data_IF_227664435158
#
_entry.id   IF_227664435158
#
_cell.length_a   1.000
_cell.length_b   1.000
_cell.length_c   1.000
_cell.angle_alpha   90.00
_cell.angle_beta   90.00
_cell.angle_gamma   90.00
#
_symmetry.space_group_name_H-M   'P 1'
#
loop_
_entity.id
_entity.type
_entity.pdbx_description
1 polymer ?
#
# COMPACT_ATOMS: atom_id res chain seq x y z
N UNK A 1 1.92 -26.33 -3.32
CA UNK A 1 2.09 -25.32 -3.28
C UNK A 1 0.48 -24.68 -3.47
N UNK A 2 0.15 -23.90 -1.88
CA UNK A 2 -0.94 -23.09 -1.94
C UNK A 2 -0.66 -22.07 -1.43
N UNK A 3 -1.66 -20.91 -1.87
CA UNK A 3 -1.76 -19.20 -1.55
C UNK A 3 -3.07 -19.06 -0.31
N UNK A 4 -2.31 -18.61 0.75
CA UNK A 4 -3.34 -17.32 1.51
C UNK A 4 -3.44 -16.41 1.54
N UNK A 5 -3.92 -15.23 0.72
CA UNK A 5 -3.69 -13.75 0.71
C UNK A 5 -5.09 -13.26 1.91
N UNK A 6 -4.14 -12.43 2.33
CA UNK A 6 -4.59 -11.44 3.59
C UNK A 6 -4.46 -10.17 3.65
N UNK A 7 -5.26 -9.85 3.58
CA UNK A 7 -5.10 -7.83 4.00
C UNK A 7 -5.31 -7.56 4.61
N UNK A 8 -4.69 -7.05 5.51
CA UNK A 8 -4.44 -6.33 6.49
C UNK A 8 -5.24 -5.01 6.75
N UNK A 9 -5.43 -4.17 6.01
CA UNK A 9 -6.00 -3.17 5.84
C UNK A 9 -7.59 -2.63 6.97
N UNK A 10 -8.15 -3.97 7.34
CA UNK A 10 -9.22 -3.53 8.19
C UNK A 10 -8.96 -4.33 9.12
N UNK A 11 -7.93 -5.06 9.44
CA UNK A 11 -7.18 -4.85 10.93
C UNK A 11 -6.71 -3.79 11.92
N UNK A 12 -7.26 -3.65 12.61
CA UNK A 12 -7.55 -2.48 13.78
C UNK A 12 -6.49 -3.19 14.65
N UNK A 13 -6.17 -4.00 15.39
CA UNK A 13 -5.97 -4.45 16.80
C UNK A 13 -5.26 -5.75 16.19
N UNK A 14 -4.64 -6.56 17.34
CA UNK A 14 -3.93 -7.47 17.83
C UNK A 14 -4.88 -8.82 17.62
N UNK A 15 -6.10 -8.12 18.31
CA UNK A 15 -7.76 -9.68 18.29
C UNK A 15 -7.90 -9.37 17.15
N UNK A 16 -8.02 -8.56 16.21
CA UNK A 16 -8.89 -8.93 14.79
C UNK A 16 -7.99 -9.46 14.04
N UNK A 17 -6.80 -8.80 13.93
CA UNK A 17 -6.05 -9.65 13.52
C UNK A 17 -6.02 -11.15 13.35
N UNK A 18 -5.36 -11.71 14.89
CA UNK A 18 -5.78 -13.48 15.21
C UNK A 18 -6.89 -13.53 14.59
N UNK A 19 -8.00 -13.42 14.52
CA UNK A 19 -9.62 -13.79 13.96
C UNK A 19 -9.14 -14.07 13.00
N UNK A 20 -8.73 -12.75 11.94
CA UNK A 20 -8.61 -12.96 10.76
C UNK A 20 -7.86 -13.98 10.03
N UNK A 21 -6.51 -13.73 10.49
CA UNK A 21 -5.65 -14.75 9.87
C UNK A 21 -5.72 -16.12 10.28
N UNK A 22 -6.51 -16.18 11.25
CA UNK A 22 -7.03 -18.01 11.79
C UNK A 22 -8.04 -18.17 10.74
N UNK A 23 -9.02 -17.49 9.88
CA UNK A 23 -10.47 -17.65 9.36
C UNK A 23 -9.37 -17.30 7.85
N UNK A 24 -9.16 -16.70 7.49
CA UNK A 24 -8.24 -16.83 6.14
C UNK A 24 -7.41 -18.25 5.72
N UNK A 25 -6.48 -18.43 6.78
CA UNK A 25 -5.72 -19.68 6.72
C UNK A 25 -6.20 -20.80 6.72
N UNK A 26 -7.55 -21.16 7.38
CA UNK A 26 -8.18 -21.93 7.90
C UNK A 26 -8.95 -22.28 6.20
N UNK A 27 -9.55 -21.28 6.06
CA UNK A 27 -10.68 -20.80 4.46
C UNK A 27 -9.84 -21.25 3.34
N UNK A 28 -8.10 -20.86 3.41
CA UNK A 28 -7.64 -21.35 2.22
C UNK A 28 -7.27 -22.78 2.31
N UNK A 29 -6.84 -23.79 3.29
CA UNK A 29 -6.60 -24.79 3.41
C UNK A 29 -7.84 -25.72 3.34
N UNK A 30 -9.17 -25.18 3.74
CA UNK A 30 -9.93 -26.68 3.81
C UNK A 30 -11.41 -26.19 2.77
N UNK A 31 -11.56 -26.71 2.20
CA UNK A 31 -12.85 -26.54 0.78
C UNK A 31 -14.07 -26.42 2.03
N UNK A 32 -14.20 -27.60 2.71
CA UNK A 32 -15.67 -28.01 3.43
C UNK A 32 -15.36 -27.87 4.21
N UNK A 33 -16.66 -27.25 5.13
CA UNK A 33 -16.67 -27.12 6.35
C UNK A 33 -16.87 -28.14 7.30
N UNK A 34 -17.00 -29.09 7.00
CA UNK A 34 -17.11 -30.10 8.19
C UNK A 34 -15.80 -30.54 8.72
N UNK A 35 -14.97 -30.98 7.63
CA UNK A 35 -13.11 -30.71 7.74
C UNK A 35 -12.80 -29.79 8.07
N UNK A 36 -13.22 -28.36 8.35
CA UNK A 36 -12.76 -27.39 8.88
C UNK A 36 -13.11 -27.41 10.79
N UNK A 37 -14.49 -27.72 10.77
CA UNK A 37 -14.73 -28.48 12.63
C UNK A 37 -14.12 -29.44 13.21
N UNK A 38 -14.20 -30.91 12.13
CA UNK A 38 -13.16 -32.23 12.89
C UNK A 38 -11.50 -31.85 13.09
N UNK A 39 -11.06 -30.77 12.12
CA UNK A 39 -9.38 -30.71 12.46
C UNK A 39 -9.37 -29.47 13.33
N UNK A 40 -10.36 -28.76 13.97
CA UNK A 40 -9.64 -27.34 15.09
C UNK A 40 -9.29 -27.81 15.81
N UNK A 41 -10.01 -29.27 16.52
CA UNK A 41 -9.43 -29.97 17.56
C UNK A 41 -7.87 -30.42 17.17
N UNK A 42 -7.71 -30.38 16.78
CA UNK A 42 -6.17 -30.79 16.28
C UNK A 42 -4.50 -29.39 16.03
N UNK A 43 -5.37 -28.43 15.75
CA UNK A 43 -4.62 -27.14 15.50
C UNK A 43 -4.54 -26.59 16.91
N UNK A 44 -6.06 -26.27 17.70
CA UNK A 44 -6.09 -25.43 19.38
C UNK A 44 -6.71 -26.44 20.27
N UNK A 45 -5.29 -26.47 21.10
CA UNK A 45 -5.73 -27.53 21.97
C UNK A 45 -6.58 -26.35 23.32
N UNK A 46 -6.17 -24.92 23.27
CA UNK A 46 -6.25 -24.22 24.29
C UNK A 46 -7.80 -23.28 23.82
N UNK A 47 -7.69 -22.66 22.49
CA UNK A 47 -8.59 -22.08 22.09
C UNK A 47 -9.68 -22.67 21.28
N UNK A 48 -11.26 -22.32 21.28
CA UNK A 48 -12.19 -23.26 20.56
C UNK A 48 -12.73 -21.81 19.67
N UNK A 49 -12.32 -22.08 18.42
CA UNK A 49 -12.90 -20.94 17.32
C UNK A 49 -14.47 -21.25 17.41
N UNK A 50 -14.85 -19.80 17.50
CA UNK A 50 -16.45 -20.26 17.20
C UNK A 50 -16.42 -19.75 15.90
N UNK A 51 -17.19 -20.43 14.74
CA UNK A 51 -17.54 -20.47 13.29
C UNK A 51 -18.65 -19.29 13.07
N UNK A 52 -18.63 -18.38 12.30
CA UNK A 52 -20.13 -17.44 12.17
C UNK A 52 -20.24 -17.73 10.34
N UNK A 53 -22.18 -17.95 10.20
CA UNK A 53 -21.68 -18.25 8.68
C UNK A 53 -23.35 -16.76 8.19
N UNK A 54 -22.46 -16.37 7.13
CA UNK A 54 -23.30 -15.70 6.45
C UNK A 54 -24.48 -16.39 5.47
N UNK A 55 -25.08 -15.95 4.59
CA UNK A 55 -26.33 -16.36 3.67
C UNK A 55 -25.82 -17.51 3.18
N UNK A 56 -24.23 -16.73 2.43
CA UNK A 56 -23.65 -18.11 1.51
C UNK A 56 -22.65 -18.30 2.62
N UNK A 57 -22.42 -19.60 3.20
CA UNK A 57 -21.60 -20.23 3.97
C UNK A 57 -19.70 -19.90 2.96
N UNK A 58 -19.95 -19.99 1.98
CA UNK A 58 -18.73 -20.09 1.21
C UNK A 58 -17.47 -18.64 0.95
N UNK A 59 -18.23 -17.37 1.23
CA UNK A 59 -18.36 -16.49 1.16
C UNK A 59 -17.83 -15.72 1.98
N UNK A 60 -18.79 -15.54 2.93
CA UNK A 60 -19.11 -15.19 4.42
C UNK A 60 -18.94 -15.86 5.92
N UNK A 61 -17.47 -16.44 5.85
CA UNK A 61 -16.72 -16.99 6.88
C UNK A 61 -16.46 -16.36 7.73
N UNK A 62 -16.53 -15.92 8.97
CA UNK A 62 -15.58 -15.38 10.29
C UNK A 62 -15.63 -16.49 11.44
N UNK A 63 -14.28 -16.02 12.20
CA UNK A 63 -13.79 -16.65 13.33
C UNK A 63 -13.83 -15.82 14.21
N UNK A 64 -14.46 -16.26 15.60
CA UNK A 64 -14.39 -15.84 16.95
C UNK A 64 -13.74 -16.04 17.92
N UNK A 65 -12.93 -16.05 18.49
CA UNK A 65 -11.69 -16.28 19.93
C UNK A 65 -12.23 -15.54 20.68
N UNK A 66 -12.06 -16.91 21.92
CA UNK A 66 -11.90 -16.14 23.03
C UNK A 66 -10.69 -15.44 23.50
N UNK A 67 -10.54 -13.82 23.64
CA UNK A 67 -9.79 -13.13 23.77
C UNK A 67 -8.21 -13.27 24.64
N UNK A 68 -9.32 -13.74 26.02
CA UNK A 68 -8.25 -13.51 26.92
C UNK A 68 -7.76 -15.02 26.77
N UNK A 69 -8.10 -16.30 26.00
CA UNK A 69 -7.45 -17.21 25.83
C UNK A 69 -6.47 -16.97 24.56
N UNK A 70 -6.78 -16.43 23.76
CA UNK A 70 -5.74 -16.10 22.92
C UNK A 70 -4.43 -15.30 23.32
N UNK A 71 -4.44 -14.27 23.75
CA UNK A 71 -3.39 -13.62 24.35
C UNK A 71 -2.48 -14.69 25.23
N UNK A 72 -3.58 -15.73 26.35
CA UNK A 72 -2.20 -16.92 26.74
C UNK A 72 -1.53 -17.66 25.81
N UNK A 73 -1.96 -18.10 24.91
CA UNK A 73 -1.94 -18.99 23.70
C UNK A 73 -1.81 -18.62 22.04
N UNK A 74 -1.25 -17.06 21.71
CA UNK A 74 -1.21 -16.99 20.85
C UNK A 74 -0.19 -17.84 19.47
N UNK A 75 0.45 -18.52 20.13
CA UNK A 75 0.98 -19.40 19.29
C UNK A 75 0.15 -20.41 18.40
N UNK A 76 -0.96 -20.75 18.93
CA UNK A 76 -1.60 -21.77 18.42
C UNK A 76 -2.26 -21.42 17.13
N UNK A 77 -2.50 -19.85 17.19
CA UNK A 77 -3.10 -19.01 16.11
C UNK A 77 -1.68 -18.84 14.88
N UNK A 78 -0.74 -18.68 15.47
CA UNK A 78 0.52 -18.16 14.58
C UNK A 78 1.15 -19.24 13.95
N UNK A 79 1.26 -20.75 14.48
CA UNK A 79 1.67 -21.60 14.10
C UNK A 79 0.41 -22.60 13.07
N UNK A 80 -0.59 -22.12 13.11
CA UNK A 80 -1.58 -22.99 12.49
C UNK A 80 -1.02 -22.82 10.73
N UNK A 81 -0.62 -21.94 9.72
CA UNK A 81 -0.30 -22.38 9.23
C UNK A 81 1.06 -23.74 8.56
N UNK A 82 1.81 -23.41 9.54
CA UNK A 82 2.79 -24.89 9.85
C UNK A 82 2.46 -26.07 10.08
N UNK A 83 1.07 -26.09 10.94
CA UNK A 83 0.78 -27.17 11.20
C UNK A 83 -0.67 -27.59 10.39
N UNK A 84 -0.77 -26.77 9.93
CA UNK A 84 -1.70 -27.47 8.53
C UNK A 84 -0.80 -27.79 7.16
N UNK A 85 0.53 -27.23 6.78
CA UNK A 85 1.19 -27.55 5.85
C UNK A 85 1.40 -29.21 6.20
N UNK A 86 1.90 -29.04 7.50
CA UNK A 86 2.83 -30.22 7.66
C UNK A 86 1.87 -31.96 7.26
N UNK A 87 0.31 -31.64 8.69
CA UNK A 87 -0.49 -32.58 8.12
C UNK A 87 -1.18 -32.54 7.16
N UNK A 88 -1.03 -31.96 5.95
CA UNK A 88 -1.64 -31.72 4.43
C UNK A 88 -0.69 -32.50 3.58
N UNK A 89 0.64 -32.45 4.20
CA UNK A 89 1.47 -32.56 3.00
C UNK A 89 1.96 -31.21 2.30
N UNK A 90 1.39 -30.01 2.24
CA UNK A 90 1.31 -29.25 1.39
C UNK A 90 2.17 -28.21 2.03
N UNK A 91 2.87 -26.91 0.65
CA UNK A 91 3.51 -25.92 1.30
C UNK A 91 2.68 -24.88 1.27
N UNK A 92 2.74 -24.06 1.93
CA UNK A 92 1.19 -22.88 1.58
C UNK A 92 2.03 -21.20 2.06
N UNK A 93 1.91 -20.73 1.22
CA UNK A 93 2.26 -19.40 0.89
C UNK A 93 1.38 -18.31 1.77
N UNK A 94 1.68 -17.49 2.64
CA UNK A 94 1.21 -16.48 3.48
C UNK A 94 1.18 -15.17 2.46
N UNK A 95 1.02 -14.60 1.76
CA UNK A 95 0.73 -13.30 1.42
C UNK A 95 -0.04 -12.59 2.01
N UNK A 96 1.07 -11.60 2.77
CA UNK A 96 0.12 -10.49 3.58
C UNK A 96 0.17 -9.16 3.21
N UNK A 97 -0.96 -8.23 2.76
CA UNK A 97 -1.10 -7.29 2.26
C UNK A 97 -1.00 -5.91 3.18
N UNK A 98 -0.85 -4.84 2.75
CA UNK A 98 -1.00 -3.88 3.99
C UNK A 98 -0.17 -3.92 5.27
N UNK A 99 0.77 -4.58 5.39
CA UNK A 99 1.32 -5.06 6.45
C UNK A 99 2.12 -4.11 7.45
N UNK A 100 2.09 -2.73 6.82
CA UNK A 100 2.71 -1.77 7.68
C UNK A 100 1.60 -1.50 8.83
N UNK A 101 0.36 -1.93 8.35
CA UNK A 101 -1.10 -1.24 8.80
C UNK A 101 -0.51 -1.96 10.96
N UNK A 102 0.00 -2.83 10.91
CA UNK A 102 0.76 -3.50 12.19
C UNK A 102 1.13 -2.49 13.78
N UNK A 103 1.35 -1.35 12.70
CA UNK A 103 2.39 -0.21 13.13
C UNK A 103 1.49 0.46 13.80
N UNK A 104 0.27 0.69 13.76
CA UNK A 104 -0.72 1.51 14.10
C UNK A 104 -1.53 0.60 15.69
N UNK A 105 -1.02 -0.60 15.91
CA UNK A 105 -1.58 -1.46 16.88
C UNK A 105 -0.94 -0.83 18.01
N UNK A 106 -1.69 -1.07 19.10
CA UNK A 106 -1.94 -0.59 20.74
C UNK A 106 -0.06 -0.95 20.98
N UNK A 107 0.19 -2.22 20.87
CA UNK A 107 1.93 -2.92 21.04
C UNK A 107 1.99 -3.28 19.80
N UNK A 108 2.67 -2.60 19.16
CA UNK A 108 3.02 -2.96 17.88
C UNK A 108 4.06 -3.70 17.74
N UNK A 109 4.89 -3.37 18.76
CA UNK A 109 6.40 -3.98 18.90
C UNK A 109 6.53 -5.26 19.38
N UNK A 110 5.68 -5.70 20.43
CA UNK A 110 5.31 -6.78 21.00
C UNK A 110 4.80 -7.92 20.15
N UNK A 111 3.70 -7.46 19.73
CA UNK A 111 3.09 -7.82 18.65
C UNK A 111 3.96 -8.45 17.33
N UNK A 112 4.74 -7.81 16.81
CA UNK A 112 5.93 -7.84 15.53
C UNK A 112 6.72 -9.37 16.54
N UNK A 113 7.40 -8.82 17.63
CA UNK A 113 8.48 -10.06 18.53
C UNK A 113 7.54 -11.55 18.05
N UNK A 114 6.33 -11.26 18.26
CA UNK A 114 5.16 -12.93 18.67
C UNK A 114 5.03 -13.32 17.46
N UNK A 115 5.02 -12.26 16.28
CA UNK A 115 4.87 -12.91 14.75
C UNK A 115 5.91 -13.74 14.24
N UNK A 116 7.49 -12.51 14.68
CA UNK A 116 8.59 -13.08 14.23
C UNK A 116 8.97 -14.69 15.07
N UNK A 117 8.79 -14.37 16.27
CA UNK A 117 9.17 -15.39 17.09
C UNK A 117 8.50 -17.28 16.66
N UNK A 118 7.38 -16.89 16.07
CA UNK A 118 6.84 -18.63 15.57
C UNK A 118 7.46 -18.46 13.91
N UNK A 119 6.81 -17.41 13.09
CA UNK A 119 7.00 -17.57 11.76
C UNK A 119 8.59 -18.05 11.43
N UNK A 120 9.90 -17.28 12.25
CA UNK A 120 11.11 -17.96 11.65
C UNK A 120 11.43 -19.16 11.87
N UNK A 121 10.28 -19.94 12.39
CA UNK A 121 11.08 -21.58 12.66
C UNK A 121 9.65 -22.26 11.79
N UNK A 122 9.17 -21.63 11.23
CA UNK A 122 8.10 -22.70 9.55
C UNK A 122 9.14 -22.51 8.95
N UNK A 123 8.67 -24.30 8.42
CA UNK A 123 9.53 -24.89 7.19
C UNK A 123 8.30 -25.19 6.48
N UNK A 124 7.47 -25.16 6.23
CA UNK A 124 6.61 -25.74 5.49
C UNK A 124 5.81 -24.58 4.87
N UNK A 125 6.16 -23.47 4.93
CA UNK A 125 5.12 -21.73 5.12
C UNK A 125 6.60 -20.70 3.95
N UNK A 126 5.76 -20.10 3.73
CA UNK A 126 6.63 -19.05 2.72
C UNK A 126 5.51 -17.69 3.03
N UNK A 127 5.89 -16.61 3.67
CA UNK A 127 5.58 -15.41 4.12
C UNK A 127 6.12 -13.97 2.85
N UNK A 128 5.12 -13.87 1.74
CA UNK A 128 5.37 -12.82 0.97
C UNK A 128 4.69 -11.35 1.74
N UNK A 129 5.22 -10.43 2.26
CA UNK A 129 4.82 -9.11 3.40
C UNK A 129 5.04 -8.23 1.84
N UNK A 130 4.35 -7.43 1.80
CA UNK A 130 3.91 -6.00 0.76
C UNK A 130 3.23 -4.88 1.39
N UNK A 131 2.89 -3.96 1.20
CA UNK A 131 2.62 -2.63 1.25
C UNK A 131 3.25 -1.77 0.89
N UNK A 132 1.96 -0.44 0.40
CA UNK A 132 1.83 0.61 -0.24
C UNK A 132 3.07 1.70 0.20
N UNK A 133 2.76 1.97 2.13
CA UNK A 133 3.70 2.94 2.39
C UNK A 133 5.47 2.15 2.59
N UNK A 134 6.41 2.70 1.57
CA UNK A 134 7.49 2.35 1.47
C UNK A 134 8.25 2.49 2.82
N UNK A 135 7.96 3.91 3.37
CA UNK A 135 8.79 4.29 4.56
C UNK A 135 8.60 3.41 5.69
N UNK A 136 7.58 3.13 6.07
CA UNK A 136 7.26 2.13 6.99
C UNK A 136 7.07 0.88 6.94
N UNK A 137 7.33 0.62 5.41
CA UNK A 137 8.04 -1.06 5.47
C UNK A 137 9.30 -0.76 5.50
N UNK A 138 9.76 -0.16 5.11
CA UNK A 138 11.54 0.15 5.20
C UNK A 138 11.65 0.25 6.40
N UNK A 139 10.92 0.94 7.28
CA UNK A 139 11.27 0.85 8.86
C UNK A 139 11.33 -0.44 9.47
N UNK A 140 10.43 -1.23 9.35
CA UNK A 140 9.90 -2.45 9.79
C UNK A 140 11.23 -3.58 9.63
N UNK A 141 11.33 -3.60 8.24
CA UNK A 141 12.49 -4.70 7.74
C UNK A 141 13.69 -4.31 7.44
N UNK A 142 13.85 -3.31 7.69
CA UNK A 142 15.57 -2.36 7.32
C UNK A 142 16.65 -1.96 8.93
N UNK A 143 15.25 -1.90 9.87
CA UNK A 143 15.91 -1.16 11.14
C UNK A 143 16.04 -1.91 12.09
N UNK A 144 17.60 -2.29 12.35
CA UNK A 144 18.13 -3.20 13.22
C UNK A 144 17.60 -3.27 14.69
N UNK A 145 16.52 -2.02 14.87
CA UNK A 145 16.09 -2.28 16.24
C UNK A 145 14.35 -3.00 15.85
N UNK A 146 14.21 -3.44 15.01
CA UNK A 146 12.96 -3.82 14.80
C UNK A 146 12.54 -5.37 14.45
N UNK A 147 11.98 -6.14 14.99
CA UNK A 147 12.06 -7.35 15.21
C UNK A 147 11.95 -8.06 13.43
N UNK A 148 11.41 -7.34 13.07
CA UNK A 148 11.42 -7.77 10.99
C UNK A 148 12.90 -7.94 10.64
N UNK A 149 14.05 -7.13 11.14
CA UNK A 149 15.17 -6.78 10.45
C UNK A 149 15.59 -7.97 9.94
N UNK A 150 16.39 -8.22 8.77
CA UNK A 150 16.50 -9.57 7.77
C UNK A 150 15.82 -10.34 7.77
N UNK A 151 14.42 -10.31 8.22
CA UNK A 151 13.41 -11.50 8.24
C UNK A 151 13.13 -12.22 6.62
N UNK A 152 13.59 -11.46 5.78
CA UNK A 152 13.30 -11.98 4.50
C UNK A 152 14.17 -11.01 3.45
N UNK A 153 14.20 -11.44 2.47
CA UNK A 153 14.69 -10.39 0.99
C UNK A 153 14.01 -9.29 0.73
N UNK A 154 14.46 -8.06 0.53
CA UNK A 154 13.66 -6.85 0.20
C UNK A 154 13.83 -7.13 -1.07
N UNK A 155 12.16 -6.79 -1.98
CA UNK A 155 11.89 -6.16 -3.14
C UNK A 155 11.43 -5.04 -3.49
N UNK A 156 11.77 -3.97 -3.72
CA UNK A 156 11.48 -2.87 -4.65
C UNK A 156 10.98 -3.39 -5.56
N UNK A 157 9.16 -2.99 -6.07
CA UNK A 157 9.00 -3.05 -7.22
C UNK A 157 8.83 -1.39 -7.83
N UNK A 158 9.77 -1.13 -8.73
CA UNK A 158 9.40 0.12 -9.77
C UNK A 158 8.27 0.37 -10.12
N UNK A 159 8.64 1.52 -10.57
CA UNK A 159 7.17 2.02 -11.52
C UNK A 159 7.55 1.53 -12.73
N UNK A 160 6.61 0.83 -13.46
CA UNK A 160 6.10 0.35 -14.81
C UNK A 160 7.09 1.20 -15.99
N UNK A 161 8.09 0.37 -16.97
CA UNK A 161 8.87 1.33 -17.72
C UNK A 161 8.19 2.03 -18.92
N UNK A 162 8.56 3.27 -19.35
CA UNK A 162 7.30 4.09 -20.14
C UNK A 162 6.79 2.88 -21.35
N UNK A 163 8.35 2.57 -22.22
CA UNK A 163 8.28 1.74 -23.25
C UNK A 163 6.48 0.59 -23.00
N UNK A 164 6.55 0.03 -22.15
CA UNK A 164 5.23 -0.56 -21.55
C UNK A 164 4.13 -0.10 -21.68
N UNK A 165 4.00 1.09 -21.03
CA UNK A 165 2.84 2.13 -21.41
C UNK A 165 2.40 2.67 -22.17
N UNK A 166 3.61 2.99 -22.56
CA UNK A 166 3.53 3.45 -24.61
C UNK A 166 2.82 2.50 -25.71
N UNK A 167 3.28 1.17 -25.33
CA UNK A 167 2.58 0.25 -25.69
C UNK A 167 1.31 -0.23 -25.69
N UNK A 168 1.05 -0.17 -24.32
CA UNK A 168 -0.54 -0.62 -24.11
C UNK A 168 -1.23 0.54 -24.46
N UNK A 169 -1.18 1.70 -24.27
CA UNK A 169 -1.83 3.10 -24.31
C UNK A 169 -2.20 2.63 -26.21
N UNK A 170 -1.47 2.34 -26.95
CA UNK A 170 -1.63 2.54 -27.95
C UNK A 170 -2.07 1.54 -28.54
N UNK A 171 -1.97 -0.02 -28.23
CA UNK A 171 -3.17 -0.62 -27.99
C UNK A 171 -4.46 -0.90 -27.42
N UNK A 172 -4.29 -0.29 -26.66
CA UNK A 172 -6.50 0.29 -26.39
C UNK A 172 -6.53 0.96 -26.87
N UNK A 173 -6.73 2.41 -27.33
CA UNK A 173 -6.81 2.73 -28.65
C UNK A 173 -7.44 2.58 -29.50
N UNK A 174 -6.22 1.27 -30.28
CA UNK A 174 -6.45 0.69 -30.94
C UNK A 174 -8.00 0.25 -31.39
N UNK A 175 -8.09 -1.01 -30.15
CA UNK A 175 -8.83 -1.80 -29.93
C UNK A 175 -10.32 -1.14 -29.95
N UNK A 176 -10.62 -0.07 -30.00
CA UNK A 176 -11.83 0.94 -29.95
C UNK A 176 -12.23 1.55 -31.21
N UNK A 177 -11.12 1.60 -31.81
CA UNK A 177 -11.03 2.04 -34.03
C UNK A 177 -10.69 3.55 -33.41
N UNK A 178 -9.72 3.73 -32.48
CA UNK A 178 -9.33 5.52 -32.40
C UNK A 178 -7.66 5.07 -32.30
N UNK A 179 -6.81 6.43 -32.73
CA UNK A 179 -5.81 5.92 -32.85
C UNK A 179 -5.20 7.14 -31.96
N UNK A 180 -3.69 6.59 -31.43
CA UNK A 180 -2.72 7.34 -30.91
C UNK A 180 -1.30 7.15 -30.86
N UNK A 181 -0.25 8.27 -31.23
CA UNK A 181 0.83 8.09 -31.77
C UNK A 181 1.87 7.43 -30.09
N UNK A 182 3.31 6.37 -30.44
CA UNK A 182 4.04 6.18 -29.58
C UNK A 182 4.23 7.21 -28.63
N UNK A 183 4.82 8.46 -29.06
CA UNK A 183 5.34 9.51 -28.57
C UNK A 183 3.81 9.96 -28.05
N UNK A 184 2.93 10.06 -28.08
CA UNK A 184 1.54 10.70 -27.32
C UNK A 184 1.46 9.76 -26.42
N UNK A 185 1.30 8.71 -26.34
CA UNK A 185 1.24 7.88 -25.32
C UNK A 185 1.90 7.75 -24.41
N UNK A 186 3.41 7.47 -24.59
CA UNK A 186 4.62 7.66 -24.12
C UNK A 186 4.69 9.23 -22.92
N UNK A 187 4.08 10.44 -23.62
CA UNK A 187 3.64 11.91 -23.00
C UNK A 187 2.80 11.51 -22.12
N UNK A 188 1.66 10.52 -21.89
CA UNK A 188 0.81 11.01 -21.52
C UNK A 188 1.32 10.12 -19.85
N UNK A 189 1.74 8.97 -20.01
CA UNK A 189 2.46 8.18 -19.19
C UNK A 189 3.10 8.94 -17.99
N UNK A 190 4.26 9.85 -18.83
CA UNK A 190 5.31 10.90 -18.30
C UNK A 190 5.17 11.66 -17.21
N UNK A 191 4.00 12.34 -18.41
CA UNK A 191 3.72 13.32 -17.16
C UNK A 191 3.00 13.08 -15.58
N UNK A 192 2.45 11.48 -15.31
CA UNK A 192 1.84 11.41 -14.47
C UNK A 192 2.82 9.90 -13.77
N UNK A 193 4.21 10.56 -14.01
CA UNK A 193 5.04 9.56 -13.08
C UNK A 193 5.52 8.40 -13.53
N UNK A 194 4.54 8.20 -14.70
CA UNK A 194 4.52 6.93 -14.94
C UNK A 194 3.69 5.50 -13.82
N UNK A 195 3.07 6.54 -12.94
CA UNK A 195 2.35 5.93 -11.89
C UNK A 195 1.19 5.24 -12.19
N UNK A 196 0.62 3.53 -12.09
CA UNK A 196 -0.01 2.69 -12.21
C UNK A 196 -1.39 3.12 -12.63
N UNK A 197 -2.09 3.88 -11.34
CA UNK A 197 -3.11 4.45 -11.57
C UNK A 197 -3.58 5.63 -12.24
N UNK A 198 -2.58 6.67 -11.78
CA UNK A 198 -2.93 8.00 -12.77
C UNK A 198 -2.67 7.75 -14.32
N UNK A 199 -1.64 7.33 -14.27
CA UNK A 199 -1.03 6.37 -16.01
C UNK A 199 -2.80 6.30 -16.83
N UNK A 200 -3.29 5.02 -16.20
CA UNK A 200 -4.47 4.86 -16.36
C UNK A 200 -5.69 5.50 -16.41
N UNK A 201 -6.00 6.53 -15.40
CA UNK A 201 -7.09 7.40 -15.02
C UNK A 201 -6.48 8.70 -16.11
N UNK A 202 -5.92 9.12 -16.29
CA UNK A 202 -5.10 10.12 -17.31
C UNK A 202 -5.76 9.60 -19.07
N UNK A 203 -5.18 8.27 -18.96
CA UNK A 203 -5.30 7.86 -20.45
C UNK A 203 -6.76 7.40 -20.85
N UNK A 204 -7.38 6.99 -19.90
CA UNK A 204 -8.93 6.71 -20.00
C UNK A 204 -9.77 8.52 -20.06
N UNK A 205 -9.04 9.34 -19.52
CA UNK A 205 -9.68 10.59 -19.51
C UNK A 205 -9.45 11.02 -20.79
N UNK A 206 -8.31 10.74 -21.40
CA UNK A 206 -8.39 11.45 -23.05
C UNK A 206 -8.56 10.52 -23.81
N UNK A 207 -8.84 9.38 -23.80
CA UNK A 207 -9.45 8.21 -24.42
C UNK A 207 -11.01 8.41 -24.63
N UNK A 208 -11.68 8.93 -23.54
CA UNK A 208 -13.29 9.42 -23.70
C UNK A 208 -13.43 10.68 -24.55
N UNK A 209 -12.52 11.95 -24.48
CA UNK A 209 -12.57 12.48 -25.30
C UNK A 209 -11.75 12.76 -26.90
N UNK A 210 -11.62 11.81 -26.68
CA UNK A 210 -10.54 11.19 -28.18
C UNK A 210 -11.72 10.59 -29.39
N UNK A 211 -11.88 11.48 -30.47
CA UNK A 211 -13.00 11.18 -32.00
C UNK A 211 -12.20 9.91 -32.00
N UNK A 212 -11.62 10.74 -32.74
CA UNK A 212 -10.88 9.50 -34.18
C UNK A 212 -9.61 9.28 -33.93
N UNK A 213 -8.67 10.06 -33.97
CA UNK A 213 -7.25 10.47 -33.33
C UNK A 213 -6.99 11.38 -32.05
N UNK A 214 -5.78 10.87 -31.20
CA UNK A 214 -5.50 11.37 -30.45
C UNK A 214 -4.23 12.79 -30.42
N UNK A 215 -4.05 13.60 -30.49
CA UNK A 215 -2.85 14.93 -30.71
C UNK A 215 -2.54 15.48 -29.75
N UNK A 216 -2.17 16.19 -29.66
CA UNK A 216 -1.64 16.81 -28.47
C UNK A 216 -2.63 17.86 -27.43
N UNK A 217 -3.39 18.35 -28.46
CA UNK A 217 -4.38 19.19 -27.93
C UNK A 217 -5.22 18.41 -27.20
N UNK A 218 -5.44 17.14 -27.51
CA UNK A 218 -6.90 15.97 -26.48
C UNK A 218 -6.18 15.67 -25.14
N UNK A 219 -4.50 15.78 -25.44
CA UNK A 219 -3.62 15.31 -24.15
C UNK A 219 -3.92 16.55 -23.34
N UNK A 220 -3.87 17.85 -23.83
CA UNK A 220 -3.71 19.46 -22.64
C UNK A 220 -5.35 19.52 -22.49
N UNK A 221 -6.13 19.34 -23.37
CA UNK A 221 -7.62 19.39 -22.67
C UNK A 221 -7.75 17.79 -21.78
N UNK A 222 -7.32 16.83 -21.86
CA UNK A 222 -7.58 15.69 -21.02
C UNK A 222 -7.08 15.72 -19.52
N UNK A 223 -5.87 16.26 -19.75
CA UNK A 223 -5.60 16.38 -18.39
C UNK A 223 -6.10 17.71 -17.96
N UNK A 224 -6.30 18.61 -18.52
CA UNK A 224 -6.89 19.80 -17.65
C UNK A 224 -8.13 19.24 -17.55
N UNK A 225 -8.73 18.64 -17.97
CA UNK A 225 -10.20 17.89 -17.25
C UNK A 225 -9.97 17.01 -16.24
N UNK A 226 -9.40 16.51 -15.77
CA UNK A 226 -8.77 15.41 -14.98
C UNK A 226 -8.35 16.68 -13.67
N UNK A 227 -7.25 17.29 -14.19
CA UNK A 227 -6.92 18.58 -12.96
C UNK A 227 -8.26 19.53 -12.44
N UNK A 228 -9.05 19.45 -13.12
CA UNK A 228 -10.13 20.08 -12.70
C UNK A 228 -11.41 19.04 -12.06
N UNK A 229 -11.41 18.25 -12.16
CA UNK A 229 -11.95 17.00 -11.29
C UNK A 229 -11.42 17.05 -9.79
N UNK A 230 -10.29 17.13 -9.40
CA UNK A 230 -9.58 16.94 -8.29
C UNK A 230 -9.64 18.13 -7.46
N UNK A 231 -9.49 19.08 -8.08
CA UNK A 231 -9.65 20.66 -7.70
C UNK A 231 -10.05 20.77 -6.49
N UNK A 232 -10.94 20.50 -6.08
CA UNK A 232 -11.97 20.72 -5.21
C UNK A 232 -10.89 19.58 -3.77
N UNK A 233 -10.80 18.80 -4.22
CA UNK A 233 -10.07 17.76 -2.99
C UNK A 233 -8.74 18.10 -2.95
N UNK A 234 -8.14 18.53 -4.11
CA UNK A 234 -7.05 18.99 -3.54
C UNK A 234 -6.93 19.98 -2.97
N UNK A 235 -7.65 20.97 -2.86
CA UNK A 235 -8.00 22.58 -2.40
C UNK A 235 -7.61 22.13 -0.97
N UNK A 236 -8.72 21.62 -0.68
CA UNK A 236 -9.50 21.10 0.66
C UNK A 236 -8.18 20.35 1.42
N UNK A 237 -7.30 19.38 0.59
CA UNK A 237 -5.98 18.88 1.47
C UNK A 237 -5.39 19.77 1.68
N UNK A 238 -5.10 21.08 0.71
CA UNK A 238 -4.09 21.95 1.17
C UNK A 238 -4.49 22.71 2.35
N UNK A 239 -5.80 23.04 2.71
CA UNK A 239 -6.46 24.26 3.42
C UNK A 239 -6.49 23.29 5.02
N UNK A 240 -6.43 22.02 5.08
CA UNK A 240 -5.49 21.70 6.32
C UNK A 240 -4.23 21.77 6.65
N UNK A 241 -3.06 22.63 5.87
CA UNK A 241 -1.97 23.13 5.92
C UNK A 241 -1.57 23.78 6.54
N UNK A 242 -0.69 23.94 7.33
CA UNK A 242 -0.15 25.06 7.92
C UNK A 242 1.18 25.98 6.90
N UNK A 243 1.34 27.10 7.06
CA UNK A 243 1.86 28.12 5.84
C UNK A 243 3.67 27.75 5.76
N UNK A 244 3.94 26.81 7.09
CA UNK A 244 5.63 25.99 6.86
C UNK A 244 4.89 25.35 6.34
N UNK A 245 4.22 24.54 6.30
CA UNK A 245 3.85 23.29 5.17
C UNK A 245 3.70 23.31 4.42
N UNK A 246 3.17 24.39 3.57
CA UNK A 246 3.04 25.03 2.29
C UNK A 246 4.37 25.29 1.60
N UNK A 247 4.87 26.16 2.06
CA UNK A 247 6.16 26.65 1.98
C UNK A 247 7.27 25.75 1.57
N UNK A 248 7.10 24.62 2.44
CA UNK A 248 8.04 23.42 2.20
C UNK A 248 7.60 22.56 1.15
N UNK A 249 6.45 22.06 0.43
CA UNK A 249 5.76 21.84 -1.04
C UNK A 249 6.25 22.50 -1.74
N UNK A 250 5.55 24.09 -1.62
CA UNK A 250 6.69 25.04 -2.67
C UNK A 250 8.17 24.94 -2.97
N UNK A 251 8.92 24.29 -1.95
CA UNK A 251 10.72 24.44 -2.01
C UNK A 251 10.58 22.94 -2.88
N UNK A 252 10.24 22.04 -2.33
CA UNK A 252 9.87 20.36 -3.24
C UNK A 252 9.25 20.71 -4.58
N UNK A 253 7.78 21.44 -4.85
CA UNK A 253 7.75 21.23 -6.26
C UNK A 253 8.60 22.19 -7.33
N UNK A 254 9.71 23.17 -6.87
CA UNK A 254 10.74 23.48 -7.32
C UNK A 254 12.04 22.94 -7.57
N UNK A 255 12.00 21.16 -6.99
CA UNK A 255 13.15 20.74 -6.82
C UNK A 255 14.06 20.71 -5.81
N UNK A 256 13.75 21.64 -4.95
CA UNK A 256 14.94 22.07 -3.82
C UNK A 256 15.99 20.74 -3.22
N UNK A 257 17.09 20.72 -3.64
CA UNK A 257 17.53 19.45 -3.15
C UNK A 257 18.11 19.69 -1.41
N UNK A 258 18.22 20.84 -1.30
CA UNK A 258 19.08 20.99 0.75
C UNK A 258 17.81 21.89 1.33
N UNK A 259 16.66 21.27 1.70
CA UNK A 259 15.55 21.59 1.68
C UNK A 259 15.57 22.50 2.99
N UNK A 260 17.01 21.95 4.00
CA UNK A 260 17.22 22.94 5.21
C UNK A 260 18.13 23.70 4.83
N UNK A 261 19.04 23.72 3.98
CA UNK A 261 20.03 24.73 3.89
C UNK A 261 19.84 26.45 4.07
N UNK A 262 20.60 27.35 4.48
CA UNK A 262 20.11 28.47 4.88
C UNK A 262 19.19 29.36 3.81
N UNK A 263 19.98 29.30 2.62
CA UNK A 263 19.59 29.71 0.92
C UNK A 263 17.94 28.77 0.74
N UNK A 264 17.89 27.52 1.07
CA UNK A 264 16.12 27.03 0.58
C UNK A 264 15.25 27.39 2.25
N UNK A 265 16.06 28.22 2.88
CA UNK A 265 14.90 28.25 4.27
C UNK A 265 15.15 29.76 3.83
N UNK A 266 15.83 30.47 3.61
CA UNK A 266 15.83 32.02 3.54
C UNK A 266 14.48 32.43 2.16
N UNK A 267 14.65 31.38 1.47
CA UNK A 267 13.50 31.77 -0.08
C UNK A 267 12.25 31.21 0.08
N UNK A 268 11.99 29.81 0.95
CA UNK A 268 10.98 29.79 1.08
C UNK A 268 10.47 30.22 2.20
N UNK A 269 10.94 30.77 3.32
CA UNK A 269 10.43 31.31 4.55
C UNK A 269 9.90 30.08 5.45
N UNK A 270 11.35 29.21 5.09
CA UNK A 270 10.87 27.67 6.55
C UNK A 270 10.88 28.33 7.84
N UNK A 271 11.37 29.15 8.33
CA UNK A 271 12.04 29.28 9.72
C UNK A 271 13.10 29.05 10.23
N UNK A 272 13.32 27.50 10.05
CA UNK A 272 14.28 26.83 10.46
C UNK A 272 14.38 25.41 10.03
N UNK A 273 15.62 24.70 10.54
CA UNK A 273 16.09 23.52 9.83
C UNK A 273 14.89 22.51 11.11
N UNK A 274 14.90 22.99 12.11
CA UNK A 274 13.45 22.20 12.77
C UNK A 274 12.48 22.30 12.68
N UNK A 275 11.61 23.35 12.12
CA UNK A 275 10.68 23.08 11.31
C UNK A 275 10.68 22.94 9.93
N UNK A 276 11.74 22.84 9.28
CA UNK A 276 11.51 21.70 7.83
C UNK A 276 11.53 20.57 8.15
N UNK A 277 11.96 19.84 9.80
CA UNK A 277 11.90 18.50 9.75
C UNK A 277 10.65 18.34 10.15
N UNK A 278 9.78 19.08 11.09
CA UNK A 278 8.58 18.81 11.75
C UNK A 278 7.77 19.17 10.43
N UNK A 279 8.04 19.89 9.50
CA UNK A 279 6.69 20.01 8.31
C UNK A 279 7.20 18.72 7.91
N UNK A 280 8.24 17.99 7.52
CA UNK A 280 8.28 17.05 6.63
C UNK A 280 7.88 15.97 6.91
N UNK A 281 7.82 15.77 8.37
CA UNK A 281 7.19 14.49 9.15
C UNK A 281 5.73 14.60 9.33
N UNK A 282 5.24 15.89 9.30
CA UNK A 282 3.75 16.43 9.32
C UNK A 282 3.22 15.43 8.27
N UNK A 283 3.98 16.23 6.40
CA UNK A 283 3.28 16.24 5.40
C UNK A 283 3.63 14.43 4.80
N UNK A 284 4.11 13.64 5.58
CA UNK A 284 5.01 12.24 5.33
C UNK A 284 2.99 11.94 6.09
N UNK A 285 3.27 11.88 7.15
CA UNK A 285 1.94 11.30 8.31
C UNK A 285 0.71 11.51 6.90
N UNK A 286 0.59 12.76 6.69
CA UNK A 286 -0.66 13.27 5.87
C UNK A 286 -0.91 12.57 4.18
N UNK A 287 0.24 11.96 4.42
CA UNK A 287 0.76 11.28 3.26
C UNK A 287 0.81 11.89 1.52
N UNK A 288 1.07 13.00 2.03
CA UNK A 288 1.25 14.12 0.98
C UNK A 288 2.47 14.13 0.04
N UNK A 289 3.44 13.38 0.73
CA UNK A 289 4.94 13.53 0.47
C UNK A 289 5.18 11.63 0.85
N UNK A 290 6.47 11.55 0.45
CA UNK A 290 6.78 10.37 0.85
C UNK A 290 8.40 10.26 0.39
N UNK A 291 9.63 9.88 1.51
CA UNK A 291 10.73 9.65 1.40
C UNK A 291 11.21 8.20 1.12
N UNK A 292 11.68 8.24 0.22
CA UNK A 292 12.52 6.65 -0.40
C UNK A 292 13.68 7.38 -0.78
N UNK A 293 14.48 6.25 -0.54
CA UNK A 293 15.90 6.54 -0.39
C UNK A 293 16.54 7.80 0.18
N UNK A 294 16.30 8.38 0.52
CA UNK A 294 16.25 9.80 1.44
C UNK A 294 16.39 10.69 -0.10
N UNK A 295 15.17 10.64 -0.89
CA UNK A 295 14.23 11.46 -1.88
C UNK A 295 12.98 11.66 -1.37
N UNK A 296 12.86 13.15 -1.79
CA UNK A 296 11.51 13.35 -0.56
C UNK A 296 10.46 14.01 -2.52
N UNK A 297 9.14 13.27 -2.78
CA UNK A 297 8.35 12.81 -3.96
C UNK A 297 7.06 13.36 -3.04
N UNK A 298 6.37 13.66 -3.77
CA UNK A 298 5.21 14.01 -3.63
C UNK A 298 4.60 12.42 -3.94
N UNK A 299 3.46 12.02 -3.62
CA UNK A 299 2.88 10.78 -3.38
C UNK A 299 1.95 10.13 -4.83
N UNK A 300 1.29 11.47 -4.71
CA UNK A 300 0.13 11.92 -6.09
C UNK A 300 0.91 12.75 -6.87
N UNK A 301 1.70 12.21 -7.80
CA UNK A 301 1.38 13.11 -9.26
C UNK A 301 0.81 14.03 -9.74
N UNK A 302 -0.69 13.40 -9.88
CA UNK A 302 -1.59 14.65 -10.42
C UNK A 302 -1.60 15.61 -9.44
N UNK A 303 -2.06 15.79 -7.89
CA UNK A 303 -1.46 16.47 -7.29
C UNK A 303 -0.22 17.35 -7.41
N UNK A 304 0.69 17.09 -7.16
CA UNK A 304 1.90 17.85 -8.14
C UNK A 304 1.54 18.75 -9.60
N UNK A 305 1.32 18.15 -10.59
CA UNK A 305 0.99 18.63 -11.15
C UNK A 305 0.11 20.14 -11.00
N UNK A 306 -1.32 19.87 -10.35
CA UNK A 306 -2.39 20.53 -9.96
C UNK A 306 -1.59 21.67 -9.23
N UNK A 307 -0.98 21.16 -8.01
CA UNK A 307 -0.50 22.04 -6.88
C UNK A 307 0.50 23.49 -8.43
N UNK A 308 1.58 22.55 -8.81
CA UNK A 308 2.10 23.58 -9.61
C UNK A 308 1.58 24.52 -11.01
N UNK A 309 0.44 24.10 -10.92
CA UNK A 309 -0.07 24.64 -12.56
C UNK A 309 -1.19 25.34 -12.13
N UNK A 310 -1.92 24.77 -10.84
CA UNK A 310 -3.13 25.68 -10.51
C UNK A 310 -3.22 26.56 -9.41
N UNK A 311 -2.53 26.27 -8.28
CA UNK A 311 -2.57 26.95 -7.06
C UNK A 311 -0.89 27.61 -6.86
N UNK A 312 -0.30 27.17 -7.92
CA UNK A 312 0.99 28.71 -7.52
C UNK A 312 0.95 29.27 -9.08
N UNK A 313 0.07 29.56 -9.90
CA UNK A 313 -0.24 30.55 -10.91
C UNK A 313 -0.94 31.43 -9.66
#
# INVERSE_FOLDING_TARGET
IKFCFIDLFKTRNEKEFYEYFAGEVIKASYSKWEERLEKTKVFFKHLIPKFSFGVDPTQEFSVSLDWEEVQKHPQEILDLPEVISKEKGIHLIICLDEFQNIAHFNDSLGFQKKLRASWQTHQHCSYAIYGSKQHMMTEIFEKKSMPFYKFGEILFLPKIDNKHWSSFIVKRFKKTGKSISLKNASKIAAMVDNHPYFVQQLANTIWISTHEKCGEDEIEKGLKNLLNQYDLIFSRELDGLSNLQLNLLKAIANNEEKLSSKDTIKKYDLSSSASVNRSKEALIQKEIIDTFQQKITFLDPLFKIWFKTIYLK
#
